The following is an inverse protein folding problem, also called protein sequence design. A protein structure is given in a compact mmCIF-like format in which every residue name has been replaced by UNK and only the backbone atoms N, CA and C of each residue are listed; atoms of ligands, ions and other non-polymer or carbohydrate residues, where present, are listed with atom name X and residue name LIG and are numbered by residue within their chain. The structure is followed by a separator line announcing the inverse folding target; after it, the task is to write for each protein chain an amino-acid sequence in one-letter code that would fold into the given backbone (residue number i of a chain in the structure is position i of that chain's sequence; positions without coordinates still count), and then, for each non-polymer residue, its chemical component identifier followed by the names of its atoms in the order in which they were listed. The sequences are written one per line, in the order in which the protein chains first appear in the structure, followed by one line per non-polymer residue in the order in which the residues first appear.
data_IF_280051224559
#
_entry.id   IF_280051224559
#
_cell.length_a   1.000
_cell.length_b   1.000
_cell.length_c   1.000
_cell.angle_alpha   90.00
_cell.angle_beta   90.00
_cell.angle_gamma   90.00
#
_symmetry.space_group_name_H-M   'P 1'
#
loop_
_entity.id
_entity.type
_entity.pdbx_description
1 polymer ?
#
# COMPACT_ATOMS: atom_id res chain seq x y z
N UNK A 1 9.52 -20.70 18.38
CA UNK A 1 10.14 -20.15 17.09
C UNK A 1 9.59 -19.32 16.53
N UNK A 2 10.05 -18.50 15.77
CA UNK A 2 9.65 -17.47 14.51
C UNK A 2 8.87 -18.01 13.31
N UNK A 3 7.74 -17.68 12.95
CA UNK A 3 7.02 -17.86 11.83
C UNK A 3 7.55 -17.25 10.95
N UNK A 4 8.16 -17.10 9.76
CA UNK A 4 7.74 -16.28 8.99
C UNK A 4 6.52 -16.04 8.12
N UNK A 5 6.36 -14.61 8.23
CA UNK A 5 5.17 -14.17 7.87
C UNK A 5 4.91 -13.18 6.67
N UNK A 6 5.05 -13.68 5.31
CA UNK A 6 5.20 -12.48 4.41
C UNK A 6 3.33 -12.27 4.19
N UNK A 7 3.49 -10.96 3.86
CA UNK A 7 2.13 -10.71 3.58
C UNK A 7 2.50 -9.47 2.62
N UNK A 8 1.49 -8.89 1.38
CA UNK A 8 1.67 -7.88 0.42
C UNK A 8 0.02 -7.13 0.00
N UNK A 9 -0.23 -6.01 0.85
CA UNK A 9 -1.52 -5.62 0.32
C UNK A 9 -1.13 -4.55 -0.94
N UNK A 10 -1.64 -4.85 -1.88
CA UNK A 10 -1.97 -3.58 -2.87
C UNK A 10 -2.62 -2.62 -2.75
N UNK A 11 -2.51 -1.39 -3.02
CA UNK A 11 -3.19 -0.18 -2.56
C UNK A 11 -3.17 0.55 -4.49
N UNK A 12 -4.32 1.44 -4.15
CA UNK A 12 -3.99 2.63 -5.08
C UNK A 12 -4.57 3.67 -4.72
N UNK A 13 -3.74 4.94 -5.00
CA UNK A 13 -3.80 6.12 -4.85
C UNK A 13 -5.62 6.98 -5.29
N UNK A 14 -6.42 7.50 -4.30
CA UNK A 14 -7.59 7.55 -5.07
C UNK A 14 -7.01 9.27 -5.31
N UNK A 15 -6.63 9.74 -4.33
CA UNK A 15 -6.41 11.22 -4.52
C UNK A 15 -5.58 11.62 -3.35
N UNK A 16 -5.02 13.08 -3.51
CA UNK A 16 -4.16 13.39 -2.40
C UNK A 16 -3.81 14.97 -2.16
N UNK A 17 -3.79 15.68 -1.81
CA UNK A 17 -3.69 17.22 -1.45
C UNK A 17 -2.11 17.70 -1.59
N UNK A 18 -1.33 16.56 -1.89
CA UNK A 18 0.32 17.39 -1.63
C UNK A 18 0.71 16.79 0.14
N UNK A 19 -0.11 16.78 1.03
CA UNK A 19 0.20 16.34 2.29
C UNK A 19 -0.32 14.86 2.66
N UNK A 20 -1.70 15.06 2.50
CA UNK A 20 -2.22 13.19 2.33
C UNK A 20 -2.78 12.56 1.79
N UNK A 21 -2.91 11.39 1.35
CA UNK A 21 -3.17 10.35 0.37
C UNK A 21 -4.24 9.95 0.58
N UNK A 22 -5.31 9.92 0.02
CA UNK A 22 -6.36 9.10 -0.24
C UNK A 22 -6.06 7.50 -0.55
N UNK A 23 -6.05 6.35 -0.12
CA UNK A 23 -5.57 5.04 -0.52
C UNK A 23 -6.56 4.37 -0.55
N UNK A 24 -6.63 3.45 -1.42
CA UNK A 24 -7.30 2.36 -1.36
C UNK A 24 -7.01 0.65 -1.35
N UNK A 25 -7.24 0.11 -0.31
CA UNK A 25 -6.01 -1.45 -0.33
C UNK A 25 -7.22 -1.96 -0.52
N UNK A 26 -6.50 -3.38 -1.37
CA UNK A 26 -7.33 -5.11 -0.99
C UNK A 26 -7.15 -5.75 -0.22
N UNK A 27 -7.71 -5.49 0.43
CA UNK A 27 -7.70 -6.20 2.17
C UNK A 27 -7.92 -7.52 2.29
N UNK A 28 -8.81 -8.04 1.16
CA UNK A 28 -8.59 -9.42 1.15
C UNK A 28 -9.48 -9.75 -0.07
N UNK A 29 -8.71 -10.18 -0.95
CA UNK A 29 -9.03 -10.43 -2.32
C UNK A 29 -9.48 -11.91 -2.38
N UNK A 30 -9.32 -12.73 -1.37
CA UNK A 30 -10.07 -14.05 -1.16
C UNK A 30 -11.48 -14.20 -1.20
N UNK A 31 -11.50 -13.24 -0.74
CA UNK A 31 -13.35 -13.11 0.07
C UNK A 31 -14.03 -12.05 -0.40
N UNK A 32 -13.89 -12.22 -1.52
CA UNK A 32 -15.19 -11.23 -2.34
C UNK A 32 -14.46 -9.43 -2.35
N UNK A 33 -13.67 -9.45 -2.35
CA UNK A 33 -13.14 -7.93 -2.99
C UNK A 33 -13.08 -6.96 -1.98
N UNK A 34 -12.93 -7.32 -0.45
CA UNK A 34 -12.81 -6.65 0.53
C UNK A 34 -11.94 -5.27 0.42
N UNK A 35 -12.12 -4.14 0.16
CA UNK A 35 -11.20 -2.92 0.27
C UNK A 35 -11.67 -1.75 2.01
N UNK A 36 -10.60 -1.54 1.57
CA UNK A 36 -10.34 -0.03 2.83
C UNK A 36 -10.16 0.61 2.47
N UNK A 37 -10.60 2.14 2.84
CA UNK A 37 -10.24 3.53 2.26
C UNK A 37 -8.97 3.42 3.56
N UNK A 38 -8.30 4.09 3.32
CA UNK A 38 -7.20 4.46 4.61
C UNK A 38 -6.51 6.07 4.08
N UNK A 39 -6.03 7.04 5.13
CA UNK A 39 -5.50 7.97 4.63
C UNK A 39 -3.81 7.88 5.12
N UNK A 40 -3.36 8.25 4.36
CA UNK A 40 -1.84 7.93 4.50
C UNK A 40 -0.88 9.30 4.18
N UNK A 41 0.15 9.94 5.07
CA UNK A 41 0.76 10.88 4.69
C UNK A 41 1.35 10.45 3.32
N UNK A 42 1.69 11.50 2.40
CA UNK A 42 2.32 11.65 1.71
C UNK A 42 4.12 11.20 2.00
N UNK A 43 4.24 12.11 2.43
CA UNK A 43 5.68 11.35 3.40
C UNK A 43 6.33 9.76 3.32
N UNK A 44 4.99 9.19 3.58
CA UNK A 44 4.97 8.09 3.56
C UNK A 44 5.63 6.99 2.52
N UNK A 45 5.37 8.06 1.59
CA UNK A 45 5.64 7.18 0.19
C UNK A 45 7.20 7.29 -0.79
N UNK A 46 7.68 6.00 -0.62
CA UNK A 46 9.30 6.17 -1.32
C UNK A 46 9.40 6.79 -2.62
N UNK A 47 8.28 7.08 -3.15
CA UNK A 47 8.13 7.56 -4.69
C UNK A 47 7.15 8.66 -4.77
N UNK A 48 7.16 9.69 -6.26
CA UNK A 48 6.03 10.33 -6.43
C UNK A 48 4.80 9.85 -6.88
N UNK A 49 3.62 10.46 -6.17
CA UNK A 49 2.69 9.79 -5.76
C UNK A 49 1.37 10.81 -7.13
N UNK A 50 0.68 10.29 -7.46
CA UNK A 50 -0.74 10.43 -8.42
C UNK A 50 -1.92 9.69 -8.55
N UNK A 51 -3.07 9.85 -8.64
CA UNK A 51 -4.29 9.24 -8.84
C UNK A 51 -3.87 8.27 -10.26
N UNK A 52 -4.28 7.02 -9.31
CA UNK A 52 -4.50 5.82 -9.76
C UNK A 52 -3.22 4.74 -10.27
N UNK A 53 -2.09 5.49 -9.29
CA UNK A 53 -0.72 4.67 -8.99
C UNK A 53 -1.11 3.57 -7.90
N UNK A 54 -0.68 2.25 -8.08
CA UNK A 54 -0.59 1.27 -7.36
C UNK A 54 0.76 1.29 -7.21
N UNK A 55 0.41 0.69 -5.76
CA UNK A 55 1.66 0.51 -4.94
C UNK A 55 0.99 -0.63 -3.82
N UNK A 56 1.77 -1.07 -3.13
CA UNK A 56 2.26 -2.61 -2.33
C UNK A 56 2.48 -1.94 -1.11
N UNK A 57 2.51 -2.51 0.19
CA UNK A 57 2.29 -2.64 1.64
C UNK A 57 3.33 -3.94 1.70
N UNK A 58 4.16 -4.21 2.12
CA UNK A 58 4.87 -5.35 2.20
C UNK A 58 5.60 -5.78 3.58
N UNK A 59 5.15 -6.74 4.32
CA UNK A 59 5.94 -6.93 5.37
C UNK A 59 5.95 -8.20 5.60
N UNK A 60 7.65 -8.80 5.79
CA UNK A 60 7.88 -9.59 5.38
C UNK A 60 8.30 -10.81 6.73
N UNK A 61 7.96 -9.88 8.18
CA UNK A 61 8.16 -10.43 9.36
C UNK A 61 7.41 -10.21 10.14
N UNK A 62 6.78 -10.55 11.20
CA UNK A 62 5.89 -10.11 12.64
C UNK A 62 6.37 -9.14 13.11
N UNK A 63 7.24 -8.49 13.41
CA UNK A 63 8.06 -7.69 14.08
C UNK A 63 8.92 -6.65 13.58
N UNK A 64 8.20 -6.47 12.23
CA UNK A 64 9.31 -5.75 11.57
C UNK A 64 8.24 -4.40 10.73
N UNK A 65 8.48 -3.58 10.70
CA UNK A 65 7.49 -2.61 10.23
C UNK A 65 7.01 -2.39 8.62
N UNK A 66 5.99 -2.43 7.98
CA UNK A 66 5.65 -2.90 6.90
C UNK A 66 6.77 -1.62 5.61
N UNK A 67 6.71 -1.83 4.63
CA UNK A 67 7.49 -1.31 4.03
C UNK A 67 6.14 -0.70 2.59
N UNK A 68 6.22 0.50 2.16
CA UNK A 68 5.87 0.49 0.73
C UNK A 68 6.29 0.87 -0.37
N UNK A 69 5.81 0.28 -1.30
CA UNK A 69 7.23 -0.15 -2.41
C UNK A 69 6.06 0.13 -3.71
N UNK A 70 6.40 1.00 -4.54
CA UNK A 70 5.63 1.69 -5.60
C UNK A 70 5.84 0.61 -6.91
N UNK A 71 4.89 0.90 -7.48
CA UNK A 71 5.01 0.17 -8.46
C UNK A 71 5.57 0.89 -9.64
N UNK A 72 6.40 0.53 -10.69
CA UNK A 72 7.48 1.40 -11.71
C UNK A 72 6.92 0.93 -12.73
N UNK A 73 5.95 2.01 -13.05
CA UNK A 73 5.80 2.09 -14.35
C UNK A 73 6.97 2.21 -15.76
N UNK A 74 7.16 1.11 -16.28
CA UNK A 74 8.08 1.35 -17.54
C UNK A 74 7.23 1.78 -18.64
N UNK A 75 7.31 2.45 -19.58
CA UNK A 75 6.78 3.02 -20.68
C UNK A 75 7.62 2.00 -21.85
#
# INVERSE_FOLDING_TARGET
MKTLTTFVLMGVIDSHDGVFATVELNTNPASNGGSATAVMPVSAFPCEISEGKVFYVVKLHEDQDAVIVCEDKED
#
